data_IF_955232992648
#
_entry.id   IF_955232992648
#
_cell.length_a   1.000
_cell.length_b   1.000
_cell.length_c   1.000
_cell.angle_alpha   90.00
_cell.angle_beta   90.00
_cell.angle_gamma   90.00
#
_symmetry.space_group_name_H-M   'P 1'
#
loop_
_entity.id
_entity.type
_entity.pdbx_description
1 polymer ?
#
# COMPACT_ATOMS: atom_id res chain seq x y z
N UNK A 1 -0.40 -25.98 7.23
CA UNK A 1 -0.42 -24.82 7.20
C UNK A 1 0.50 -23.86 7.06
N UNK A 2 0.70 -23.06 5.84
CA UNK A 2 1.92 -22.61 5.47
C UNK A 2 1.27 -20.72 5.98
N UNK A 3 2.66 -19.94 6.96
CA UNK A 3 2.05 -19.22 7.57
C UNK A 3 2.89 -18.10 6.82
N UNK A 4 2.90 -17.05 6.54
CA UNK A 4 3.19 -15.97 5.71
C UNK A 4 3.32 -14.34 6.25
N UNK A 5 3.58 -13.11 6.00
CA UNK A 5 3.37 -11.72 6.29
C UNK A 5 3.04 -11.16 5.17
N UNK A 6 2.52 -10.36 5.32
CA UNK A 6 2.02 -9.02 4.02
C UNK A 6 3.14 -8.37 4.27
N UNK A 7 3.16 -7.34 3.11
CA UNK A 7 3.91 -6.62 2.86
C UNK A 7 3.07 -5.68 1.98
N UNK A 8 2.43 -4.24 2.12
CA UNK A 8 1.22 -3.71 1.23
C UNK A 8 1.89 -2.21 0.89
N UNK A 9 1.90 -2.41 -0.58
CA UNK A 9 2.23 -0.49 -0.77
C UNK A 9 1.50 0.17 -0.92
N UNK A 10 1.90 1.50 -0.59
CA UNK A 10 0.56 2.92 -0.44
C UNK A 10 1.14 3.20 -2.15
N UNK A 11 -0.03 4.00 -2.89
CA UNK A 11 -0.17 3.68 -4.01
C UNK A 11 -1.62 4.40 -4.51
N UNK A 12 -2.08 5.31 -3.44
CA UNK A 12 -3.62 5.93 -3.73
C UNK A 12 -4.78 4.93 -4.03
N UNK A 13 -5.46 5.26 -5.29
CA UNK A 13 -6.60 4.22 -5.76
C UNK A 13 -6.33 2.92 -6.21
N UNK A 14 -5.01 3.08 -6.95
CA UNK A 14 -4.39 2.06 -7.18
C UNK A 14 -4.11 0.54 -5.92
N UNK A 15 -4.26 1.07 -5.00
CA UNK A 15 -4.69 0.09 -3.47
C UNK A 15 -5.98 -1.11 -4.06
N UNK A 16 -6.73 -0.38 -4.99
CA UNK A 16 -7.87 -1.53 -5.33
C UNK A 16 -7.11 -3.13 -5.97
N UNK A 17 -6.26 -2.88 -6.47
CA UNK A 17 -4.99 -4.01 -6.65
C UNK A 17 -4.88 -4.96 -5.75
N UNK A 18 -4.32 -4.52 -4.55
CA UNK A 18 -4.19 -5.36 -3.14
C UNK A 18 -5.69 -5.22 -2.75
N UNK A 19 -6.44 -5.13 -3.02
CA UNK A 19 -8.16 -5.43 -2.42
C UNK A 19 -8.07 -6.61 -3.32
N UNK A 20 -8.49 -6.85 -4.74
CA UNK A 20 -8.27 -7.77 -5.22
C UNK A 20 -7.22 -8.80 -4.58
N UNK A 21 -6.09 -8.98 -4.38
CA UNK A 21 -5.03 -9.40 -4.18
C UNK A 21 -5.54 -10.42 -2.33
N UNK A 22 -5.91 -9.80 -1.45
CA UNK A 22 -6.64 -9.81 -0.47
C UNK A 22 -7.41 -10.52 -0.46
N UNK A 23 -8.72 -10.03 -1.35
CA UNK A 23 -9.90 -11.34 -1.74
C UNK A 23 -9.66 -12.77 -2.25
N UNK A 24 -8.76 -12.51 -2.85
CA UNK A 24 -8.14 -14.18 -3.39
C UNK A 24 -7.24 -14.77 -2.58
N UNK A 25 -6.53 -14.36 -1.69
CA UNK A 25 -5.56 -15.17 -0.90
C UNK A 25 -6.72 -15.30 0.35
N UNK A 26 -7.32 -14.74 0.77
CA UNK A 26 -8.65 -14.93 2.16
C UNK A 26 -9.25 -16.56 1.65
N UNK A 27 -9.52 -16.69 0.21
CA UNK A 27 -10.18 -18.19 0.28
C UNK A 27 -8.99 -19.44 0.39
N UNK A 28 -7.98 -19.13 0.52
CA UNK A 28 -6.73 -20.25 0.49
C UNK A 28 -6.89 -20.77 2.02
N UNK A 29 -7.71 -22.04 2.34
CA UNK A 29 -7.63 -22.11 3.95
C UNK A 29 -6.68 -22.80 4.63
N UNK A 30 -5.73 -22.61 3.61
CA UNK A 30 -4.11 -23.83 4.83
C UNK A 30 -2.99 -22.19 4.21
N UNK A 31 -3.42 -21.01 3.83
CA UNK A 31 -2.60 -20.18 4.48
C UNK A 31 -2.88 -19.02 5.41
N UNK A 32 -2.15 -18.78 6.33
CA UNK A 32 -2.71 -17.61 7.86
C UNK A 32 -1.68 -16.74 7.22
N UNK A 33 -2.08 -15.40 7.29
CA UNK A 33 -1.24 -14.41 7.19
C UNK A 33 -1.03 -13.97 8.60
N UNK A 34 0.38 -13.83 9.45
CA UNK A 34 0.80 -13.96 10.68
C UNK A 34 0.87 -12.18 11.18
N UNK A 35 1.51 -11.65 9.65
CA UNK A 35 0.87 -9.78 10.15
C UNK A 35 1.50 -9.40 8.81
N UNK A 36 0.87 -8.08 8.90
CA UNK A 36 0.68 -7.17 7.94
C UNK A 36 1.24 -5.77 8.02
N UNK A 37 2.48 -5.25 7.44
CA UNK A 37 2.75 -3.67 6.89
C UNK A 37 2.33 -3.36 5.93
N UNK A 38 1.84 -2.03 6.51
CA UNK A 38 0.77 -1.12 5.21
C UNK A 38 1.65 -0.01 5.24
N UNK A 39 1.56 0.38 3.98
CA UNK A 39 1.72 2.46 4.02
C UNK A 39 0.47 2.84 3.04
N UNK A 40 -0.20 3.67 3.70
CA UNK A 40 -1.26 4.29 2.53
C UNK A 40 -2.52 3.27 2.72
N UNK A 41 -2.67 3.45 1.17
CA UNK A 41 -3.59 2.76 0.43
C UNK A 41 -3.55 1.06 1.02
N UNK A 42 -2.28 0.94 1.60
CA UNK A 42 -2.07 -0.66 2.05
C UNK A 42 -2.28 -0.68 3.41
N UNK A 43 -2.12 0.85 4.02
CA UNK A 43 -2.80 0.87 5.64
C UNK A 43 -3.99 0.71 5.68
N UNK A 44 -4.95 1.32 5.09
CA UNK A 44 -6.61 1.23 4.76
C UNK A 44 -6.88 0.06 4.35
N UNK A 45 -6.03 -1.12 3.46
CA UNK A 45 -6.16 -2.44 3.27
C UNK A 45 -6.01 -3.54 4.75
N UNK A 46 -4.96 -2.94 5.12
CA UNK A 46 -4.44 -4.37 6.30
C UNK A 46 -5.72 -3.58 7.78
N UNK A 47 -6.14 -2.54 7.91
CA UNK A 47 -6.64 -2.12 8.55
C UNK A 47 -8.75 -2.69 8.39
N UNK A 48 -8.96 -2.41 7.19
CA UNK A 48 -10.07 -2.91 6.79
C UNK A 48 -10.25 -4.57 6.60
N UNK A 49 -8.89 -5.32 6.64
CA UNK A 49 -8.77 -6.78 6.62
C UNK A 49 -9.03 -7.18 8.11
N UNK A 50 -8.07 -6.37 8.76
CA UNK A 50 -7.67 -7.13 10.38
C UNK A 50 -9.51 -6.87 10.88
N UNK A 51 -9.96 -5.88 10.78
CA UNK A 51 -11.12 -5.28 11.53
C UNK A 51 -12.45 -6.21 11.04
N UNK A 52 -12.29 -6.56 9.98
CA UNK A 52 -13.10 -7.67 9.27
C UNK A 52 -13.03 -9.05 9.67
N UNK A 53 -11.68 -9.31 9.75
CA UNK A 53 -11.03 -10.75 10.05
C UNK A 53 -11.76 -11.13 12.18
N UNK A 54 -11.46 -10.15 12.31
CA UNK A 54 -11.73 -10.16 13.89
C UNK A 54 -13.45 -10.10 14.55
N UNK A 55 -14.19 -9.00 13.23
CA UNK A 55 -15.76 -9.59 13.36
C UNK A 55 -16.35 -11.16 13.07
N UNK A 56 -15.55 -11.43 11.57
CA UNK A 56 -16.21 -12.24 10.80
C UNK A 56 -15.04 -13.71 10.06
N UNK A 57 -13.97 -13.27 10.75
CA UNK A 57 -12.53 -13.86 10.24
C UNK A 57 -12.72 -13.84 8.37
N UNK A 58 -12.25 -15.11 8.20
CA UNK A 58 -12.34 -14.79 6.17
C UNK A 58 -13.21 -13.90 5.35
N UNK A 59 -14.28 -14.40 5.87
CA UNK A 59 -15.33 -13.71 4.76
C UNK A 59 -15.86 -12.35 5.88
N UNK A 60 -15.83 -12.06 6.74
CA UNK A 60 -16.18 -10.69 7.23
C UNK A 60 -14.73 -9.92 6.49
N UNK A 61 -13.40 -10.40 6.38
CA UNK A 61 -12.35 -9.78 6.25
C UNK A 61 -12.31 -9.37 4.55
N UNK A 62 -13.14 -10.14 4.12
CA UNK A 62 -13.37 -9.88 2.47
C UNK A 62 -14.74 -8.47 2.22
N UNK A 63 -15.59 -9.01 3.39
CA UNK A 63 -17.10 -7.94 3.54
C UNK A 63 -16.60 -6.51 3.55
N UNK A 64 -15.44 -6.60 4.61
CA UNK A 64 -14.62 -5.31 5.31
C UNK A 64 -13.49 -4.57 4.41
N UNK A 65 -13.37 -5.60 3.48
CA UNK A 65 -11.98 -4.95 2.20
C UNK A 65 -12.96 -4.38 1.31
N UNK A 66 -14.34 -4.93 0.73
CA UNK A 66 -15.61 -4.26 0.17
C UNK A 66 -16.62 -3.26 0.26
N UNK A 67 -16.86 -3.49 1.16
CA UNK A 67 -16.96 -1.88 2.21
C UNK A 67 -16.07 -0.83 1.98
N UNK A 68 -14.39 -1.06 2.14
CA UNK A 68 -13.43 0.14 2.23
C UNK A 68 -13.70 0.71 0.90
N UNK A 69 -13.73 -0.30 -0.09
CA UNK A 69 -13.42 0.04 -1.75
C UNK A 69 -14.72 0.59 -2.58
N UNK A 70 -15.99 0.30 -1.84
CA UNK A 70 -16.91 1.09 -2.05
C UNK A 70 -17.16 2.67 -1.67
N UNK A 71 -16.93 2.62 -0.39
CA UNK A 71 -16.66 4.25 0.22
C UNK A 71 -15.64 4.74 -0.49
N UNK A 72 -14.61 4.71 -0.94
CA UNK A 72 -13.53 4.62 -1.81
C UNK A 72 -13.98 5.82 -2.71
N UNK A 73 -14.68 4.63 -3.69
CA UNK A 73 -15.25 4.61 -5.11
C UNK A 73 -15.94 5.92 -5.09
N UNK A 74 -16.96 6.05 -3.82
CA UNK A 74 -18.04 6.97 -3.37
C UNK A 74 -17.87 8.01 -3.30
N UNK A 75 -16.44 8.83 -3.13
CA UNK A 75 -15.62 10.02 -2.52
C UNK A 75 -15.87 10.87 -4.32
N UNK A 76 -15.81 9.90 -5.39
CA UNK A 76 -15.93 10.80 -6.77
C UNK A 76 -17.67 10.68 -7.27
N UNK A 77 -18.38 11.68 -8.00
CA UNK A 77 -19.90 12.05 -8.06
C UNK A 77 -20.06 10.72 -8.82
N UNK A 78 -20.67 9.85 -8.39
CA UNK A 78 -21.27 8.89 -9.39
C UNK A 78 -21.42 9.57 -10.91
N UNK A 79 -22.23 10.30 -10.79
CA UNK A 79 -23.04 10.66 -12.01
C UNK A 79 -22.04 10.97 -13.53
N UNK A 80 -20.88 11.70 -12.61
CA UNK A 80 -19.32 11.89 -13.62
C UNK A 80 -18.62 10.99 -14.34
N UNK A 81 -18.59 9.68 -12.91
CA UNK A 81 -17.71 8.57 -13.45
C UNK A 81 -18.59 7.67 -14.29
N UNK A 82 -19.88 7.49 -14.35
CA UNK A 82 -20.79 6.50 -15.04
C UNK A 82 -21.22 7.44 -16.41
N UNK A 83 -20.86 8.93 -16.63
CA UNK A 83 -21.00 9.37 -17.67
C UNK A 83 -20.07 9.00 -18.76
N UNK A 84 -18.46 9.35 -18.30
CA UNK A 84 -17.17 8.99 -18.39
C UNK A 84 -17.02 7.90 -19.14
N UNK A 85 -17.72 6.54 -18.10
CA UNK A 85 -16.79 5.49 -18.21
C UNK A 85 -17.67 5.14 -19.45
N UNK A 86 -18.89 5.53 -19.53
CA UNK A 86 -20.62 4.45 -20.77
C UNK A 86 -19.51 5.75 -22.14
N UNK A 87 -18.25 6.63 -22.42
CA UNK A 87 -17.60 6.79 -23.41
C UNK A 87 -16.56 6.53 -23.46
N UNK A 88 -15.70 5.94 -22.56
CA UNK A 88 -14.21 5.29 -22.52
C UNK A 88 -14.49 3.94 -21.81
N UNK A 89 -14.52 2.86 -22.88
CA UNK A 89 -14.72 1.48 -22.40
C UNK A 89 -13.53 0.77 -21.82
N UNK A 90 -12.13 0.95 -21.66
CA UNK A 90 -10.94 0.87 -21.21
C UNK A 90 -10.24 1.69 -20.14
N UNK A 91 -10.13 1.02 -18.85
CA UNK A 91 -9.67 2.06 -17.95
C UNK A 91 -8.47 2.88 -18.39
N UNK A 92 -7.74 1.83 -19.47
CA UNK A 92 -6.28 3.27 -20.21
C UNK A 92 -7.01 4.65 -20.87
N UNK A 93 -8.13 4.17 -21.53
CA UNK A 93 -8.45 5.28 -22.64
C UNK A 93 -9.11 6.58 -21.19
N UNK A 94 -9.38 5.98 -20.44
CA UNK A 94 -10.35 6.30 -18.95
C UNK A 94 -9.01 7.28 -18.46
N UNK A 95 -7.94 6.61 -18.87
CA UNK A 95 -6.44 7.42 -17.23
C UNK A 95 -6.36 8.72 -18.37
N UNK A 96 -5.88 8.44 -20.01
CA UNK A 96 -5.42 9.71 -20.60
C UNK A 96 -6.72 10.54 -20.90
N UNK A 97 -8.02 10.30 -20.61
CA UNK A 97 -8.97 11.56 -20.51
C UNK A 97 -9.08 12.39 -19.22
N UNK A 98 -8.85 11.06 -18.22
CA UNK A 98 -8.44 12.07 -17.12
C UNK A 98 -7.73 12.97 -17.09
N UNK A 99 -6.15 12.83 -17.20
CA UNK A 99 -5.30 13.59 -17.34
C UNK A 99 -5.12 15.02 -18.20
N UNK A 100 -5.41 14.61 -18.93
CA UNK A 100 -5.81 15.73 -20.09
C UNK A 100 -7.26 16.85 -19.28
N UNK A 101 -8.00 16.60 -19.15
CA UNK A 101 -9.02 16.85 -18.82
C UNK A 101 -9.02 18.32 -17.87
N UNK A 102 -9.70 19.46 -18.42
CA UNK A 102 -8.92 20.78 -17.95
C UNK A 102 -9.32 20.71 -16.47
N UNK A 103 -10.14 20.34 -16.02
CA UNK A 103 -10.45 20.39 -14.79
C UNK A 103 -9.59 19.67 -13.36
N UNK A 104 -8.78 18.64 -14.23
CA UNK A 104 -7.50 17.98 -13.42
C UNK A 104 -6.13 18.73 -13.54
N UNK A 105 -5.69 18.85 -15.06
CA UNK A 105 -5.04 20.16 -15.23
C UNK A 105 -4.72 21.40 -14.41
N UNK A 106 -6.38 21.84 -14.06
CA UNK A 106 -5.89 23.24 -12.93
C UNK A 106 -5.74 22.87 -11.86
N UNK A 107 -6.61 21.38 -11.31
CA UNK A 107 -6.09 20.96 -9.78
C UNK A 107 -4.95 20.70 -9.83
N UNK A 108 -3.56 20.27 -10.43
CA UNK A 108 -2.64 19.63 -10.54
C UNK A 108 -1.68 20.85 -10.73
N UNK A 109 -2.49 21.93 -11.26
CA UNK A 109 -1.80 23.10 -11.35
C UNK A 109 -1.43 23.96 -10.37
N UNK A 110 -3.00 23.87 -9.65
CA UNK A 110 -3.17 24.57 -8.17
C UNK A 110 -2.40 23.70 -6.87
N UNK A 111 -2.63 22.40 -7.11
CA UNK A 111 -1.99 21.75 -5.90
C UNK A 111 -0.35 21.39 -6.00
N UNK A 112 0.02 22.23 -6.94
CA UNK A 112 1.63 22.53 -7.28
C UNK A 112 1.74 24.11 -6.99
N UNK A 113 1.20 24.81 -7.03
CA UNK A 113 1.04 26.36 -6.46
C UNK A 113 1.40 27.09 -5.80
N UNK A 114 -0.11 26.34 -4.30
CA UNK A 114 -0.24 26.46 -3.49
C UNK A 114 -0.22 25.66 -2.37
N UNK A 115 0.56 25.67 -1.15
CA UNK A 115 0.41 25.19 -0.15
C UNK A 115 -1.24 24.59 0.42
N UNK A 116 -0.99 23.91 0.86
CA UNK A 116 -2.25 23.14 1.73
C UNK A 116 -3.14 23.79 2.76
N UNK A 117 -1.79 24.63 3.44
CA UNK A 117 -2.11 25.56 4.73
C UNK A 117 -2.54 26.70 4.43
N UNK A 118 -3.11 27.18 3.00
CA UNK A 118 -3.82 28.32 2.56
C UNK A 118 -4.84 27.97 1.89
N UNK A 119 -5.92 26.58 1.77
CA UNK A 119 -6.84 26.25 1.38
C UNK A 119 -7.40 26.48 2.83
N UNK A 120 -7.64 26.13 4.03
CA UNK A 120 -7.92 26.19 5.27
C UNK A 120 -8.43 24.92 5.18
N UNK A 121 -9.47 24.91 6.24
CA UNK A 121 -10.43 24.05 6.84
C UNK A 121 -11.25 23.82 5.55
N UNK A 122 -11.41 24.57 4.77
CA UNK A 122 -12.18 23.86 3.51
C UNK A 122 -11.90 22.53 2.62
N UNK A 123 -10.59 22.37 3.03
CA UNK A 123 -10.20 20.83 2.03
C UNK A 123 -9.72 19.84 3.02
N UNK A 124 -10.64 19.25 3.59
CA UNK A 124 -10.59 18.01 4.79
C UNK A 124 -10.42 17.08 3.74
N UNK A 125 -9.71 16.22 4.40
CA UNK A 125 -9.21 14.72 4.17
C UNK A 125 -10.57 14.26 3.66
N UNK A 126 -10.96 13.43 2.79
CA UNK A 126 -11.75 12.90 2.06
C UNK A 126 -11.84 11.48 2.86
N UNK A 127 -10.50 10.50 3.35
CA UNK A 127 -10.57 9.86 3.89
C UNK A 127 -11.12 9.75 5.32
N UNK A 128 -11.03 10.99 5.94
CA UNK A 128 -11.13 11.05 7.47
C UNK A 128 -12.62 10.46 7.72
N UNK A 129 -13.72 10.90 7.44
CA UNK A 129 -14.95 10.63 7.56
C UNK A 129 -15.30 8.84 7.36
N UNK A 130 -14.65 8.21 6.21
CA UNK A 130 -13.96 6.82 6.19
C UNK A 130 -13.22 6.30 7.30
N UNK A 131 -12.25 6.34 7.75
CA UNK A 131 -11.22 5.75 9.02
C UNK A 131 -11.74 5.73 10.08
N UNK A 132 -12.73 7.00 10.34
CA UNK A 132 -13.23 7.34 11.65
C UNK A 132 -14.40 6.18 11.72
N UNK A 133 -15.44 5.16 10.69
CA UNK A 133 -15.85 4.23 10.66
C UNK A 133 -15.31 2.65 10.84
N UNK A 134 -13.55 2.47 10.76
CA UNK A 134 -13.17 1.53 11.52
C UNK A 134 -13.48 1.47 12.82
N UNK A 135 -13.65 -0.19 13.03
CA UNK A 135 -13.85 -0.79 14.64
C UNK A 135 -12.30 -0.71 14.95
N UNK A 136 -11.71 0.38 15.92
CA UNK A 136 -10.48 0.30 16.59
C UNK A 136 -10.53 -0.81 16.97
N UNK A 137 -11.56 -0.88 18.24
CA UNK A 137 -11.13 -2.13 19.03
C UNK A 137 -10.90 -3.64 18.43
N UNK A 138 -11.50 -3.67 16.98
CA UNK A 138 -11.16 -4.83 16.52
C UNK A 138 -9.34 -4.59 15.28
N UNK A 139 -8.90 -3.63 14.91
CA UNK A 139 -8.01 -2.89 14.25
C UNK A 139 -6.92 -3.39 15.43
N UNK A 140 -7.14 -3.21 17.00
CA UNK A 140 -5.98 -3.17 17.83
C UNK A 140 -6.05 -4.59 18.64
N UNK A 141 -7.47 -5.32 18.30
CA UNK A 141 -7.38 -6.55 19.24
C UNK A 141 -5.97 -7.82 18.77
N UNK A 142 -5.68 -8.43 19.96
CA UNK A 142 -4.42 -9.89 19.79
C UNK A 142 -5.26 -10.56 18.29
N UNK A 143 -6.35 -11.06 18.33
CA UNK A 143 -6.63 -12.14 17.40
C UNK A 143 -6.39 -11.39 15.69
N UNK A 144 -6.23 -12.28 15.16
CA UNK A 144 -5.99 -12.28 13.67
C UNK A 144 -4.15 -11.48 13.70
N UNK A 145 -3.83 -11.43 12.02
CA UNK A 145 -2.73 -10.61 11.74
C UNK A 145 -2.16 -9.39 12.84
N UNK A 146 -1.30 -9.68 13.40
CA UNK A 146 -0.04 -8.36 13.75
C UNK A 146 -0.56 -7.05 12.28
N UNK A 147 -0.49 -6.22 13.00
CA UNK A 147 -0.76 -4.53 12.01
C UNK A 147 0.57 -3.83 12.58
N UNK A 148 1.23 -3.67 11.45
CA UNK A 148 2.43 -2.28 11.02
C UNK A 148 1.76 -1.22 10.55
N UNK A 149 1.93 0.06 10.67
CA UNK A 149 1.85 1.31 10.08
C UNK A 149 2.40 2.02 9.90
N UNK A 150 2.73 2.49 8.60
CA UNK A 150 3.72 3.68 8.65
C UNK A 150 3.52 4.89 8.44
N UNK A 151 4.03 5.88 9.16
CA UNK A 151 4.23 7.19 8.73
C UNK A 151 5.46 7.67 8.47
N UNK A 152 5.68 8.90 7.77
CA UNK A 152 6.54 9.74 7.66
C UNK A 152 6.84 10.95 9.01
N UNK A 153 7.15 11.36 9.97
CA UNK A 153 7.73 11.93 10.82
C UNK A 153 8.37 13.17 10.10
N UNK A 154 7.67 13.87 10.19
CA UNK A 154 8.06 15.97 9.45
C UNK A 154 9.15 16.17 9.44
N UNK A 155 9.18 16.19 10.99
CA UNK A 155 10.59 17.46 11.71
C UNK A 155 11.77 16.12 11.69
N UNK A 156 11.83 15.24 12.01
CA UNK A 156 13.01 13.95 12.32
C UNK A 156 13.00 13.43 10.36
N UNK A 157 12.33 13.57 9.39
CA UNK A 157 12.53 13.08 8.50
C UNK A 157 12.43 11.18 8.32
N UNK A 158 12.50 10.83 9.35
CA UNK A 158 12.36 9.16 9.60
C UNK A 158 11.23 8.52 9.77
N UNK A 159 11.19 7.42 9.34
CA UNK A 159 10.00 6.23 9.24
C UNK A 159 9.24 6.31 10.97
N UNK A 160 8.34 6.44 11.15
CA UNK A 160 7.72 5.55 12.48
C UNK A 160 6.65 4.80 12.45
N UNK A 161 6.81 3.41 12.57
CA UNK A 161 5.79 2.48 12.34
C UNK A 161 5.07 2.55 14.11
N UNK A 162 3.73 2.07 13.64
CA UNK A 162 2.71 1.89 14.84
C UNK A 162 1.84 0.61 15.15
N UNK A 163 1.83 0.25 15.82
CA UNK A 163 1.50 -1.25 16.22
C UNK A 163 0.41 -1.45 17.05
N UNK A 164 -0.09 -2.44 17.39
CA UNK A 164 -1.20 -3.00 18.49
C UNK A 164 -2.17 -1.31 18.90
N UNK A 165 -2.36 -0.68 20.39
CA UNK A 165 -3.22 0.30 20.79
C UNK A 165 -2.70 1.33 20.00
N UNK A 166 -1.62 1.56 19.46
CA UNK A 166 -0.79 2.99 19.18
C UNK A 166 -1.71 3.06 17.56
N UNK A 167 -2.51 2.32 16.96
CA UNK A 167 -3.01 2.20 15.72
C UNK A 167 -4.69 3.10 16.08
N UNK A 168 -4.56 4.45 15.51
CA UNK A 168 -5.75 5.16 15.79
C UNK A 168 -6.24 5.74 14.55
N UNK A 169 -7.50 6.07 14.45
CA UNK A 169 -7.48 6.97 12.97
C UNK A 169 -6.48 7.85 12.58
N UNK A 170 -5.96 8.59 13.45
CA UNK A 170 -4.82 9.77 12.91
C UNK A 170 -3.25 9.09 12.75
N UNK A 171 -3.63 7.71 13.04
CA UNK A 171 -1.85 6.99 12.40
C UNK A 171 -2.52 6.58 10.93
N UNK A 172 -3.85 6.08 10.62
CA UNK A 172 -3.71 5.70 9.46
C UNK A 172 -4.26 6.66 8.26
N UNK A 173 -4.87 8.39 9.04
CA UNK A 173 -4.94 9.39 8.10
C UNK A 173 -3.08 9.88 7.95
N UNK A 174 -1.88 9.67 8.77
CA UNK A 174 -0.89 10.69 8.78
C UNK A 174 -0.77 9.66 7.66
N UNK A 175 -0.57 7.75 7.87
CA UNK A 175 0.10 7.22 6.61
C UNK A 175 -0.72 7.10 4.85
N UNK A 176 -1.53 7.96 5.10
CA UNK A 176 -2.19 8.42 3.39
C UNK A 176 -1.81 9.59 2.94
N UNK A 177 -1.30 10.74 4.42
CA UNK A 177 -1.40 11.59 4.04
C UNK A 177 -0.55 12.71 2.83
N UNK A 178 -0.45 12.78 1.81
CA UNK A 178 0.35 13.41 0.70
C UNK A 178 0.56 15.13 1.15
N UNK A 179 1.50 15.07 1.59
CA UNK A 179 1.79 16.80 1.84
C UNK A 179 1.70 17.75 0.56
N UNK A 180 1.80 16.90 -0.90
CA UNK A 180 1.02 17.91 -2.15
C UNK A 180 -0.57 18.31 -1.49
N UNK A 181 -1.09 17.50 -0.79
CA UNK A 181 -2.87 17.79 -1.28
C UNK A 181 -3.12 18.28 0.15
N UNK A 182 -2.80 17.62 1.47
CA UNK A 182 -3.02 17.69 2.79
C UNK A 182 -2.04 18.32 3.71
N UNK A 183 -2.14 19.06 4.56
CA UNK A 183 -1.71 19.41 6.14
C UNK A 183 -1.44 18.57 6.68
N UNK A 184 0.07 17.98 7.39
CA UNK A 184 0.29 17.24 8.03
C UNK A 184 -0.72 16.55 9.07
N UNK A 185 -1.04 15.54 9.25
CA UNK A 185 -1.23 15.11 10.95
C UNK A 185 -0.81 15.78 11.89
N UNK A 186 -1.13 15.98 12.78
CA UNK A 186 -0.58 16.01 14.05
C UNK A 186 -1.35 15.85 15.26
N UNK A 187 -0.52 14.79 15.99
CA UNK A 187 -1.19 13.97 17.31
C UNK A 187 0.28 13.88 17.93
N UNK A 188 -0.17 13.46 19.20
CA UNK A 188 0.88 13.06 20.39
C UNK A 188 1.23 11.48 20.09
N UNK A 189 2.68 11.41 19.77
CA UNK A 189 3.32 10.15 19.26
C UNK A 189 3.18 9.24 20.60
N UNK A 190 2.47 8.15 20.59
CA UNK A 190 2.68 7.71 21.94
C UNK A 190 4.07 6.93 22.55
N UNK A 191 4.59 6.53 21.84
CA UNK A 191 6.60 6.22 22.33
C UNK A 191 7.21 7.55 22.26
N UNK A 192 6.66 8.84 22.34
CA UNK A 192 7.67 10.36 22.89
C UNK A 192 6.88 11.20 23.38
N UNK A 193 5.72 10.73 23.37
CA UNK A 193 4.84 11.72 24.66
C UNK A 193 4.37 13.09 24.20
N UNK A 194 5.18 13.34 23.05
CA UNK A 194 5.30 14.72 22.22
C UNK A 194 4.53 15.01 20.88
N UNK A 195 3.80 16.12 20.81
CA UNK A 195 2.94 16.52 19.56
C UNK A 195 4.22 16.20 18.76
N UNK A 196 3.70 15.35 17.32
CA UNK A 196 4.31 15.36 15.75
C UNK A 196 3.37 15.56 15.01
N UNK A 197 4.51 15.56 13.69
CA UNK A 197 3.10 15.65 12.64
C UNK A 197 4.15 15.25 11.96
N UNK A 198 3.10 14.20 11.15
CA UNK A 198 3.15 12.79 10.13
C UNK A 198 2.80 13.22 8.80
N UNK A 199 3.10 12.85 8.08
CA UNK A 199 2.95 13.02 6.22
C UNK A 199 3.20 11.11 6.11
N UNK A 200 2.49 10.83 4.65
CA UNK A 200 2.12 9.57 4.17
C UNK A 200 3.50 8.55 4.33
N UNK A 201 3.61 7.46 4.92
CA UNK A 201 4.66 6.76 5.09
C UNK A 201 5.15 6.05 4.14
N UNK A 202 4.95 6.67 2.72
CA UNK A 202 5.22 6.19 1.34
C UNK A 202 7.01 7.22 0.65
N UNK A 203 7.18 7.69 2.01
CA UNK A 203 9.03 8.79 1.57
C UNK A 203 10.07 8.22 2.40
N UNK A 204 9.33 6.93 3.25
CA UNK A 204 10.40 6.80 4.47
C UNK A 204 10.05 4.78 4.51
N UNK A 205 8.78 4.15 4.40
CA UNK A 205 8.64 3.01 3.78
C UNK A 205 7.68 2.82 3.36
N UNK A 206 7.70 2.29 2.16
CA UNK A 206 6.48 1.56 1.78
C UNK A 206 6.61 0.29 1.14
N UNK A 207 5.92 -0.88 1.83
CA UNK A 207 5.61 -0.80 3.27
C UNK A 207 7.25 -0.59 3.65
N UNK A 208 7.43 -0.83 4.89
CA UNK A 208 8.19 -0.85 5.81
C UNK A 208 8.45 -2.39 5.86
N UNK A 209 9.12 -2.98 5.75
CA UNK A 209 9.84 -4.51 5.85
C UNK A 209 10.30 -5.24 7.33
N UNK A 210 11.22 -4.24 7.97
CA UNK A 210 11.72 -4.78 9.28
C UNK A 210 10.70 -4.93 10.52
N UNK A 211 9.51 -4.84 10.34
CA UNK A 211 8.68 -5.27 11.65
C UNK A 211 8.50 -6.46 11.25
N UNK A 212 8.44 -7.37 10.02
CA UNK A 212 8.85 -8.41 9.74
C UNK A 212 9.37 -9.12 9.99
N UNK A 213 10.44 -8.91 10.53
CA UNK A 213 11.81 -9.60 10.76
C UNK A 213 11.93 -10.31 12.44
N UNK A 214 10.30 -9.79 13.07
CA UNK A 214 10.33 -10.35 14.54
C UNK A 214 10.81 -11.73 14.43
N UNK A 215 11.30 -12.67 15.27
CA UNK A 215 12.02 -13.95 15.26
C UNK A 215 10.68 -14.63 15.36
N UNK A 216 9.70 -14.07 16.33
CA UNK A 216 8.15 -15.15 16.23
C UNK A 216 7.22 -14.97 15.43
N UNK A 217 7.30 -13.87 14.15
CA UNK A 217 6.77 -14.25 13.01
C UNK A 217 7.40 -15.19 12.02
N UNK A 218 6.91 -15.47 10.89
CA UNK A 218 7.01 -16.55 9.54
C UNK A 218 8.01 -15.75 8.71
N UNK A 219 8.99 -16.73 8.24
CA UNK A 219 10.58 -15.92 7.44
C UNK A 219 9.78 -15.17 6.27
N UNK A 220 8.84 -15.71 5.59
CA UNK A 220 8.20 -15.55 4.31
C UNK A 220 7.20 -14.01 4.28
N UNK A 221 7.97 -12.95 3.77
CA UNK A 221 7.47 -11.88 2.72
C UNK A 221 6.29 -11.88 2.02
N UNK A 222 5.17 -11.64 2.29
CA UNK A 222 4.30 -11.24 0.30
C UNK A 222 4.60 -10.05 0.14
N UNK A 223 4.97 -9.44 -0.59
CA UNK A 223 5.33 -7.95 -1.17
C UNK A 223 4.09 -7.70 -2.51
N UNK A 224 3.07 -7.01 -2.35
CA UNK A 224 2.10 -6.60 -3.12
C UNK A 224 2.82 -5.40 -3.31
N UNK A 225 3.16 -5.05 -4.83
CA UNK A 225 3.94 -4.08 -5.38
C UNK A 225 3.16 -3.49 -6.42
N UNK A 226 2.36 -1.87 -5.92
CA UNK A 226 1.87 -1.59 -7.01
C UNK A 226 2.19 -0.05 -7.49
N UNK A 227 4.05 0.03 -7.12
CA UNK A 227 4.24 1.06 -7.84
C UNK A 227 5.45 0.28 -8.45
N UNK A 228 5.52 0.41 -10.11
CA UNK A 228 6.07 -0.12 -11.13
C UNK A 228 7.72 -0.11 -10.49
N UNK A 229 8.74 -0.92 -10.49
CA UNK A 229 10.10 -0.82 -10.44
C UNK A 229 10.70 -0.28 -11.61
N UNK A 230 10.23 -1.03 -12.77
CA UNK A 230 10.62 -0.65 -13.68
C UNK A 230 9.64 0.13 -14.86
N UNK A 231 10.55 1.02 -15.77
CA UNK A 231 9.48 1.34 -16.85
C UNK A 231 10.58 1.40 -18.22
N UNK A 232 9.92 1.48 -18.90
CA UNK A 232 10.71 1.30 -20.72
C UNK A 232 10.76 2.47 -21.20
N UNK A 233 9.69 2.90 -20.91
CA UNK A 233 9.58 4.36 -21.75
C UNK A 233 9.97 5.84 -20.72
N UNK A 234 11.40 6.06 -21.52
CA UNK A 234 11.84 7.56 -20.59
C UNK A 234 10.27 8.06 -20.71
N UNK A 235 10.06 8.98 -19.59
CA UNK A 235 9.37 10.33 -19.07
C UNK A 235 9.82 11.61 -19.83
N UNK A 236 9.15 12.15 -20.65
CA UNK A 236 9.63 13.48 -21.49
C UNK A 236 8.97 14.79 -21.01
N UNK A 237 7.57 14.55 -20.68
CA UNK A 237 6.71 15.68 -20.02
C UNK A 237 6.78 15.70 -18.91
N UNK A 238 6.84 17.46 -18.13
CA UNK A 238 7.09 17.66 -17.00
C UNK A 238 5.98 16.11 -15.96
N UNK A 239 4.72 15.90 -16.38
CA UNK A 239 3.97 15.38 -15.73
C UNK A 239 4.41 13.91 -15.57
N UNK A 240 4.88 13.09 -16.65
CA UNK A 240 5.10 11.73 -16.70
C UNK A 240 6.70 11.89 -15.91
N UNK A 241 7.57 12.80 -16.07
CA UNK A 241 8.76 13.24 -14.93
C UNK A 241 8.46 12.78 -13.65
N UNK A 242 7.68 13.84 -13.33
CA UNK A 242 6.76 14.05 -11.70
C UNK A 242 6.67 12.70 -11.29
N UNK A 243 5.58 12.22 -12.31
CA UNK A 243 5.09 10.80 -11.79
C UNK A 243 6.24 10.01 -11.43
N UNK A 244 7.20 9.85 -12.41
CA UNK A 244 8.31 8.91 -12.15
C UNK A 244 9.23 9.21 -10.61
N UNK A 245 9.39 10.51 -10.42
CA UNK A 245 10.10 10.82 -9.32
C UNK A 245 9.22 10.53 -8.24
N UNK A 246 8.25 10.46 -8.03
CA UNK A 246 7.08 9.96 -6.75
C UNK A 246 7.22 8.31 -7.09
N UNK A 247 7.34 7.37 -7.98
CA UNK A 247 7.22 6.21 -7.99
C UNK A 247 8.85 5.68 -7.63
N UNK A 248 9.98 6.20 -8.35
CA UNK A 248 11.34 5.67 -7.63
C UNK A 248 11.44 6.19 -5.92
N UNK A 249 11.18 7.45 -5.52
CA UNK A 249 10.85 8.26 -4.34
C UNK A 249 10.48 6.92 -3.25
N UNK A 250 8.74 6.54 -3.70
CA UNK A 250 8.24 5.37 -2.97
C UNK A 250 9.03 3.97 -3.06
N UNK A 251 9.58 3.54 -4.05
CA UNK A 251 10.14 2.18 -4.21
C UNK A 251 11.43 2.75 -3.32
N UNK A 252 12.26 3.86 -3.19
CA UNK A 252 13.61 3.38 -2.48
C UNK A 252 13.76 2.70 -1.42
N UNK A 253 13.00 3.36 -0.25
CA UNK A 253 12.95 2.56 1.01
C UNK A 253 12.65 0.77 0.84
N UNK A 254 11.56 0.30 0.08
CA UNK A 254 11.79 -1.13 -0.28
C UNK A 254 12.88 -1.64 -0.87
N UNK A 255 13.73 -1.02 -1.48
CA UNK A 255 15.04 -1.18 -2.62
C UNK A 255 16.07 -1.62 -1.49
N UNK A 256 16.29 -0.52 -0.77
CA UNK A 256 16.71 -0.74 0.63
C UNK A 256 17.17 -1.52 1.60
N UNK A 257 15.50 -1.90 2.31
CA UNK A 257 15.62 -3.23 2.61
C UNK A 257 15.41 -4.38 2.13
N UNK A 258 15.24 -4.74 0.85
CA UNK A 258 15.64 -5.93 0.04
C UNK A 258 17.07 -6.04 -0.19
N UNK A 259 17.61 -4.84 -0.45
CA UNK A 259 19.34 -5.04 -0.29
C UNK A 259 19.74 -5.30 1.01
N UNK A 260 19.48 -5.09 2.11
CA UNK A 260 19.67 -5.53 3.52
C UNK A 260 19.41 -7.14 3.36
N UNK A 261 18.38 -7.47 3.03
CA UNK A 261 17.79 -8.96 3.17
C UNK A 261 18.66 -9.89 2.69
N UNK A 262 18.91 -8.95 1.23
CA UNK A 262 19.98 -10.08 0.32
C UNK A 262 21.32 -9.73 1.03
N UNK A 263 21.76 -8.59 1.34
CA UNK A 263 23.08 -9.22 2.04
C UNK A 263 23.52 -9.52 2.97
N UNK A 264 22.13 -9.76 4.17
CA UNK A 264 22.22 -10.93 5.29
C UNK A 264 21.98 -12.35 5.17
N UNK A 265 21.48 -12.73 3.85
CA UNK A 265 20.96 -14.13 3.06
C UNK A 265 22.40 -14.55 2.75
N UNK A 266 22.85 -13.41 2.24
CA UNK A 266 24.16 -14.25 1.81
C UNK A 266 24.62 -14.59 2.89
N UNK A 267 25.36 -13.94 3.82
CA UNK A 267 26.23 -13.75 5.08
C UNK A 267 25.48 -15.23 5.88
N UNK A 268 24.40 -15.50 5.52
CA UNK A 268 23.78 -16.47 6.21
C UNK A 268 24.28 -18.11 5.57
N UNK A 269 23.67 -17.92 4.41
CA UNK A 269 24.41 -18.69 3.42
C UNK A 269 25.72 -19.25 2.82
N UNK A 270 26.70 -18.15 3.20
CA UNK A 270 27.95 -18.55 2.61
C UNK A 270 28.87 -18.92 4.51
N UNK A 271 27.80 -18.91 5.91
CA UNK A 271 28.61 -19.39 6.58
C UNK A 271 28.79 -18.10 7.58
N UNK A 272 29.01 -17.21 7.09
CA UNK A 272 29.68 -16.16 7.70
C UNK A 272 28.70 -15.81 9.16
N UNK A 273 27.64 -15.74 8.96
CA UNK A 273 26.45 -15.66 10.47
C UNK A 273 26.08 -17.33 10.63
N UNK A 274 26.18 -17.44 12.10
CA UNK A 274 25.31 -18.64 12.69
C UNK A 274 23.94 -18.84 11.97
N UNK A 275 23.77 -19.71 11.62
CA UNK A 275 22.33 -20.24 11.51
C UNK A 275 21.16 -19.92 12.34
N UNK A 276 20.21 -18.71 12.24
CA UNK A 276 19.20 -18.83 13.76
C UNK A 276 19.76 -17.43 14.51
N UNK A 277 21.05 -16.75 14.09
CA UNK A 277 21.23 -15.26 14.86
C UNK A 277 20.27 -14.66 13.93
N UNK A 278 20.60 -14.53 13.15
CA UNK A 278 19.50 -13.74 12.02
C UNK A 278 18.35 -14.26 10.90
N UNK A 279 16.92 -13.59 10.91
CA UNK A 279 16.20 -14.05 10.13
C UNK A 279 16.89 -14.49 8.78
N UNK A 280 16.77 -15.65 8.48
CA UNK A 280 16.55 -15.81 6.79
C UNK A 280 15.52 -15.36 5.87
N UNK A 281 15.22 -14.59 5.40
CA UNK A 281 14.16 -13.64 5.06
C UNK A 281 13.79 -14.28 3.32
N UNK A 282 12.51 -15.10 3.50
CA UNK A 282 12.44 -15.83 2.05
C UNK A 282 11.26 -14.66 1.63
N UNK A 283 11.67 -13.91 0.38
CA UNK A 283 10.90 -12.71 0.08
C UNK A 283 9.93 -13.31 -1.49
N UNK A 284 8.94 -12.72 -1.16
CA UNK A 284 7.90 -13.18 -2.59
C UNK A 284 7.62 -11.64 -3.23
N UNK A 285 6.83 -11.69 -3.94
CA UNK A 285 6.52 -10.75 -4.75
C UNK A 285 5.08 -10.23 -5.83
N UNK A 286 4.18 -10.16 -5.59
CA UNK A 286 2.92 -10.11 -6.25
C UNK A 286 3.08 -8.65 -6.99
N UNK A 287 3.24 -8.50 -8.39
CA UNK A 287 2.55 -7.12 -8.84
C UNK A 287 2.34 -7.53 -10.60
N UNK A 288 1.80 -6.49 -11.24
CA UNK A 288 1.35 -6.29 -12.69
C UNK A 288 2.14 -5.10 -12.78
N UNK A 289 3.08 -5.29 -13.44
CA UNK A 289 3.54 -3.94 -14.07
C UNK A 289 3.51 -3.88 -15.02
N UNK A 290 2.98 -4.36 -16.19
CA UNK A 290 1.87 -4.18 -17.26
C UNK A 290 0.83 -2.89 -17.28
N UNK A 291 -0.05 -3.45 -16.01
CA UNK A 291 -1.29 -2.92 -15.84
C UNK A 291 -0.62 -1.37 -15.17
N UNK A 292 0.09 -1.57 -14.21
CA UNK A 292 0.75 -0.06 -13.83
C UNK A 292 1.08 1.07 -14.44
N UNK A 293 1.92 0.29 -15.37
CA UNK A 293 2.69 1.10 -16.39
C UNK A 293 1.54 1.70 -17.46
N UNK A 294 0.29 0.97 -17.69
CA UNK A 294 -0.85 1.90 -18.55
C UNK A 294 -1.57 3.16 -18.07
N UNK A 295 -2.16 2.73 -16.51
CA UNK A 295 -2.09 3.84 -15.34
C UNK A 295 -1.23 4.85 -14.97
N UNK A 296 -1.95 5.94 -14.59
CA UNK A 296 -1.29 7.62 -14.18
C UNK A 296 -1.47 7.80 -12.93
N UNK A 297 -0.36 9.04 -12.48
CA UNK A 297 -1.32 9.77 -11.41
C UNK A 297 -2.91 10.45 -11.23
N UNK A 298 -3.23 10.51 -12.24
CA UNK A 298 -4.68 11.05 -12.03
C UNK A 298 -5.33 9.90 -11.61
N UNK A 299 -5.12 8.42 -11.71
CA UNK A 299 -5.82 7.28 -11.43
C UNK A 299 -5.40 7.01 -9.88
N UNK A 300 -4.37 7.20 -9.74
CA UNK A 300 -3.71 7.12 -8.12
C UNK A 300 -4.60 8.04 -7.27
N UNK A 301 -4.95 9.25 -8.37
CA UNK A 301 -5.45 10.22 -6.71
C UNK A 301 -7.35 10.20 -6.93
N UNK A 302 -7.47 9.64 -8.46
CA UNK A 302 -9.02 9.57 -8.28
C UNK A 302 -9.52 8.65 -8.45
N UNK A 303 -10.38 8.21 -7.54
CA UNK A 303 -10.87 6.45 -7.42
C UNK A 303 -12.18 6.28 -8.18
N UNK A 304 -12.35 6.50 -9.52
CA UNK A 304 -12.97 6.16 -10.69
C UNK A 304 -13.59 4.79 -10.34
N UNK A 305 -14.93 4.10 -10.44
CA UNK A 305 -15.27 2.77 -9.80
C UNK A 305 -14.92 2.15 -11.10
N UNK A 306 -14.66 2.27 -12.18
CA UNK A 306 -14.21 1.35 -13.49
C UNK A 306 -12.55 1.03 -13.42
N UNK A 307 -11.84 2.05 -13.16
CA UNK A 307 -10.70 1.63 -12.11
C UNK A 307 -10.51 1.09 -11.39
N UNK A 308 -11.21 1.28 -10.25
CA UNK A 308 -11.36 0.43 -8.95
C UNK A 308 -11.51 -0.88 -9.39
N UNK A 309 -12.69 -1.43 -10.17
CA UNK A 309 -12.78 -2.71 -10.68
C UNK A 309 -11.85 -3.19 -11.27
N UNK A 310 -11.34 -2.90 -12.34
CA UNK A 310 -10.26 -3.06 -13.44
C UNK A 310 -9.12 -3.46 -12.32
N UNK A 311 -8.75 -3.10 -11.51
CA UNK A 311 -7.83 -2.82 -10.64
C UNK A 311 -7.81 -4.41 -9.59
N UNK A 312 -9.12 -4.50 -8.95
CA UNK A 312 -9.20 -5.79 -7.97
C UNK A 312 -9.38 -6.67 -8.76
N UNK A 313 -9.53 -7.09 -9.99
CA UNK A 313 -9.87 -8.28 -11.21
C UNK A 313 -8.36 -8.47 -11.37
N UNK A 314 -7.32 -7.67 -11.84
CA UNK A 314 -6.11 -7.84 -11.69
C UNK A 314 -5.46 -8.54 -10.60
N UNK A 315 -5.61 -7.61 -9.96
CA UNK A 315 -5.28 -7.85 -8.08
C UNK A 315 -5.69 -9.82 -8.02
N UNK A 316 -6.78 -9.99 -8.29
CA UNK A 316 -7.45 -11.49 -8.15
C UNK A 316 -6.73 -12.28 -9.08
N UNK A 317 -6.76 -12.07 -10.38
CA UNK A 317 -5.70 -12.64 -11.76
C UNK A 317 -4.04 -13.05 -11.13
N UNK A 318 -3.26 -11.64 -10.36
CA UNK A 318 -2.21 -11.68 -10.33
C UNK A 318 -1.71 -12.64 -8.99
N UNK A 319 -2.77 -12.80 -8.05
CA UNK A 319 -2.80 -13.79 -7.04
C UNK A 319 -2.97 -15.27 -7.55
N UNK A 320 -4.20 -15.92 -8.14
CA UNK A 320 -3.84 -16.77 -9.10
C UNK A 320 -3.15 -17.19 -9.40
N UNK A 321 -2.16 -16.49 -10.46
CA UNK A 321 -0.96 -16.54 -11.22
C UNK A 321 0.00 -16.72 -10.14
N UNK A 322 0.09 -16.15 -8.78
CA UNK A 322 1.35 -16.57 -8.02
C UNK A 322 1.44 -17.88 -7.21
N UNK A 323 -0.49 -18.10 -6.97
CA UNK A 323 -0.87 -19.36 -6.14
C UNK A 323 -0.24 -20.72 -7.32
N UNK A 324 -0.91 -20.25 -7.87
CA UNK A 324 -0.84 -21.56 -9.35
C UNK A 324 1.02 -21.83 -9.42
N UNK A 325 1.59 -20.97 -9.23
CA UNK A 325 3.21 -20.66 -9.79
C UNK A 325 3.97 -21.34 -8.79
N UNK A 326 3.35 -20.24 -7.43
CA UNK A 326 4.52 -20.58 -6.39
C UNK A 326 4.04 -20.47 -4.89
N UNK A 327 2.58 -21.21 -4.80
CA UNK A 327 1.95 -21.93 -3.81
C UNK A 327 2.90 -22.68 -2.99
N UNK A 328 3.86 -23.89 -3.34
CA UNK A 328 4.62 -24.89 -2.69
C UNK A 328 5.80 -23.97 -2.54
N UNK A 329 6.33 -23.02 -2.92
CA UNK A 329 7.53 -22.05 -2.46
C UNK A 329 7.22 -21.19 -1.28
N UNK A 330 5.87 -21.39 -1.13
CA UNK A 330 5.76 -20.74 0.43
C UNK A 330 6.39 -21.57 1.61
N UNK A 331 7.06 -20.58 2.77
CA UNK A 331 7.90 -21.79 3.77
C UNK A 331 8.70 -22.55 3.15
N UNK A 332 9.21 -22.70 2.16
CA UNK A 332 10.56 -23.67 1.47
C UNK A 332 11.65 -22.73 0.92
N UNK A 333 11.36 -21.39 0.34
CA UNK A 333 12.40 -20.71 -0.81
C UNK A 333 11.62 -19.59 -1.07
N UNK A 334 12.39 -18.46 -0.94
CA UNK A 334 11.71 -17.07 -2.15
C UNK A 334 11.68 -17.25 -3.35
N UNK A 335 10.73 -16.59 -3.88
CA UNK A 335 10.58 -16.51 -5.43
C UNK A 335 11.15 -15.58 -6.09
N UNK A 336 11.30 -14.46 -5.43
CA UNK A 336 12.51 -12.99 -6.08
C UNK A 336 13.59 -13.52 -5.34
N UNK A 337 14.68 -13.60 -6.84
CA UNK A 337 16.37 -13.26 -7.13
C UNK A 337 16.08 -12.51 -6.79
N UNK A 338 16.82 -12.06 -5.37
CA UNK A 338 17.21 -10.41 -4.98
C UNK A 338 18.90 -9.87 -5.47
N UNK A 339 19.41 -11.36 -5.54
CA UNK A 339 21.06 -11.33 -6.42
C UNK A 339 20.84 -10.67 -7.78
N UNK A 340 19.74 -11.44 -8.15
CA UNK A 340 19.87 -10.82 -10.09
C UNK A 340 19.47 -9.69 -9.71
N UNK A 341 18.32 -9.25 -8.89
CA UNK A 341 17.44 -8.00 -9.14
C UNK A 341 18.75 -6.55 -8.41
N UNK A 342 20.06 -7.07 -7.80
CA UNK A 342 20.67 -5.64 -7.83
C UNK A 342 22.36 -5.91 -8.05
N UNK A 343 22.47 -6.79 -9.36
CA UNK A 343 23.56 -7.48 -10.27
C UNK A 343 23.75 -6.30 -11.38
#
# INVERSE_FOLDING_TARGET
>A
MKRINLALQGGGAHGAFTWGLLCRFLHEDDIEIAAISGTSAGALNAAALKSGWVAGGREGAIENLEWLWTQIGAITDPRFTDWVSSLTPTAHVWAKAMEYSPAYMAFDMTSRMLSPYLYGPALQNPLEKLVKRFHYDAVCASDGPDLHICATNVRSGKIRVFSGNEIKPEVILASACLPSMFQAVEFTDPETGKSEAFWDGGYTGNPALFPLFAKDLPDDILIVNINPLYREKLPTDSQSIQNRINEISFNSSLLRELRAIEFVNRLIHDGAIEQGKMKDVLVHMVADDGLMNDLNVATKTIPAPVVLARLKEAGEAAADAFLKAHKDDLNNRSTVNLAAMFN
#
